data_IF_061352286528
#
_entry.id   IF_061352286528
#
_cell.length_a   1.000
_cell.length_b   1.000
_cell.length_c   1.000
_cell.angle_alpha   90.00
_cell.angle_beta   90.00
_cell.angle_gamma   90.00
#
_symmetry.space_group_name_H-M   'P 1'
#
loop_
_entity.id
_entity.type
_entity.pdbx_description
1 polymer ?
#
# COMPACT_ATOMS: atom_id res chain seq x y z
N UNK A 1 -16.77 5.35 -3.38
CA UNK A 1 -15.79 4.65 -3.82
C UNK A 1 -15.17 3.95 -4.69
N UNK A 2 -15.82 2.62 -4.60
CA UNK A 2 -15.29 1.54 -5.19
C UNK A 2 -16.02 1.97 -6.83
N UNK A 3 -17.14 2.62 -6.99
CA UNK A 3 -17.27 2.67 -8.42
C UNK A 3 -16.97 3.38 -9.20
N UNK A 4 -15.71 4.70 -8.37
CA UNK A 4 -14.78 5.72 -9.14
C UNK A 4 -13.18 4.83 -9.55
N UNK A 5 -12.88 3.38 -8.28
CA UNK A 5 -12.10 2.68 -8.82
C UNK A 5 -11.98 2.05 -9.98
N UNK A 6 -13.48 1.31 -10.10
CA UNK A 6 -13.64 0.51 -11.13
C UNK A 6 -13.86 1.47 -12.61
N UNK A 7 -14.61 2.37 -12.46
CA UNK A 7 -14.00 3.61 -13.11
C UNK A 7 -12.71 3.67 -14.03
N UNK A 8 -11.98 3.88 -13.14
CA UNK A 8 -10.40 4.24 -13.02
C UNK A 8 -9.55 3.23 -13.65
N UNK A 9 -9.95 1.98 -13.08
CA UNK A 9 -9.54 0.59 -13.62
C UNK A 9 -9.85 0.26 -15.24
N UNK A 10 -11.10 0.53 -16.05
CA UNK A 10 -11.42 0.92 -16.98
C UNK A 10 -10.99 1.15 -17.85
N UNK A 11 -10.59 2.84 -17.43
CA UNK A 11 -10.16 3.58 -18.46
C UNK A 11 -8.77 3.14 -18.38
N UNK A 12 -8.22 2.44 -18.05
CA UNK A 12 -6.62 2.12 -17.63
C UNK A 12 -6.62 1.10 -18.29
N UNK A 13 -7.62 0.04 -18.86
CA UNK A 13 -7.68 -1.28 -19.69
C UNK A 13 -7.54 -2.30 -18.56
N UNK A 14 -7.56 -2.54 -17.45
CA UNK A 14 -6.97 -3.11 -15.83
C UNK A 14 -7.85 -4.74 -16.41
N UNK A 15 -9.32 -4.26 -17.15
CA UNK A 15 -10.29 -5.67 -17.06
C UNK A 15 -9.95 -6.46 -18.33
N UNK A 16 -9.33 -5.97 -19.19
CA UNK A 16 -8.35 -6.73 -20.39
C UNK A 16 -7.25 -7.28 -20.20
N UNK A 17 -6.65 -6.82 -19.10
CA UNK A 17 -5.27 -7.30 -19.11
C UNK A 17 -5.41 -8.98 -18.32
N UNK A 18 -4.71 -9.71 -19.11
CA UNK A 18 -4.50 -11.33 -18.84
C UNK A 18 -3.72 -11.58 -17.75
N UNK A 19 -3.13 -10.40 -17.23
CA UNK A 19 -3.02 -10.70 -15.48
C UNK A 19 -3.54 -9.55 -14.92
N UNK A 20 -4.54 -10.17 -13.91
CA UNK A 20 -4.87 -9.51 -13.03
C UNK A 20 -4.68 -9.56 -11.25
N UNK A 21 -4.36 -8.73 -10.63
CA UNK A 21 -4.60 -8.75 -9.13
C UNK A 21 -4.98 -7.73 -8.40
N UNK A 22 -5.56 -7.87 -7.28
CA UNK A 22 -6.36 -6.76 -6.38
C UNK A 22 -5.54 -7.30 -4.68
N UNK A 23 -4.40 -6.68 -4.99
CA UNK A 23 -3.59 -6.58 -3.53
C UNK A 23 -4.22 -5.13 -2.39
N UNK A 24 -3.93 -6.15 -1.71
CA UNK A 24 -4.45 -5.62 0.11
C UNK A 24 -4.11 -6.02 0.89
N UNK A 25 -4.49 -4.87 2.10
CA UNK A 25 -4.05 -4.92 3.63
C UNK A 25 -4.96 -5.71 4.28
N UNK A 26 -5.37 -7.14 3.70
CA UNK A 26 -6.53 -7.55 4.91
C UNK A 26 -7.53 -6.85 5.38
N UNK A 27 -7.66 -6.02 5.48
CA UNK A 27 -9.13 -5.05 5.74
C UNK A 27 -10.33 -5.75 5.55
N UNK A 28 -11.33 -6.01 5.93
CA UNK A 28 -12.63 -6.48 5.62
C UNK A 28 -13.34 -5.71 4.54
N UNK A 29 -13.44 -4.27 4.61
CA UNK A 29 -13.95 -3.74 3.74
C UNK A 29 -13.27 -3.64 2.20
N UNK A 30 -11.74 -3.36 2.22
CA UNK A 30 -10.85 -3.65 1.02
C UNK A 30 -11.87 -5.04 0.12
N UNK A 31 -11.53 -6.42 1.22
CA UNK A 31 -12.01 -7.41 0.47
C UNK A 31 -13.75 -7.43 0.01
N UNK A 32 -14.78 -6.42 0.86
CA UNK A 32 -15.74 -6.31 0.05
C UNK A 32 -15.76 -5.31 -1.45
N UNK A 33 -14.76 -4.40 -1.30
CA UNK A 33 -14.61 -3.96 -2.97
C UNK A 33 -14.67 -5.01 -4.00
N UNK A 34 -13.29 -5.85 -3.21
CA UNK A 34 -12.89 -6.79 -4.32
C UNK A 34 -14.20 -7.85 -4.76
N UNK A 35 -15.20 -8.55 -3.64
CA UNK A 35 -15.98 -9.26 -3.84
C UNK A 35 -17.13 -8.59 -4.65
N UNK A 36 -17.54 -7.68 -4.59
CA UNK A 36 -18.77 -6.26 -5.48
C UNK A 36 -17.89 -6.10 -6.52
N UNK A 37 -16.65 -6.48 -7.03
CA UNK A 37 -16.63 -5.18 -8.09
C UNK A 37 -15.34 -5.78 -9.33
N UNK A 38 -14.69 -6.60 -8.46
CA UNK A 38 -13.20 -7.48 -9.01
C UNK A 38 -13.35 -8.77 -9.26
N UNK A 39 -14.16 -9.33 -8.68
CA UNK A 39 -14.31 -10.99 -8.34
C UNK A 39 -14.64 -11.56 -9.74
N UNK A 40 -15.90 -11.03 -9.91
CA UNK A 40 -16.41 -11.44 -11.06
C UNK A 40 -15.95 -11.23 -12.58
N UNK A 41 -14.32 -10.17 -12.62
CA UNK A 41 -13.58 -9.87 -13.76
C UNK A 41 -12.16 -10.95 -13.20
N UNK A 42 -12.08 -11.35 -12.42
CA UNK A 42 -11.25 -13.07 -12.03
C UNK A 42 -9.81 -11.94 -11.93
N UNK A 43 -10.32 -10.78 -11.00
CA UNK A 43 -8.87 -10.64 -10.30
C UNK A 43 -8.41 -11.05 -9.12
N UNK A 44 -6.89 -11.83 -9.12
CA UNK A 44 -6.55 -12.52 -8.14
C UNK A 44 -6.50 -11.98 -7.07
N UNK A 45 -7.24 -12.21 -5.79
CA UNK A 45 -7.35 -11.30 -4.47
C UNK A 45 -5.71 -11.82 -3.61
N UNK A 46 -4.67 -10.85 -3.31
CA UNK A 46 -3.14 -11.39 -2.70
C UNK A 46 -3.01 -10.01 -1.79
N UNK A 47 -3.26 -11.00 -0.21
CA UNK A 47 -2.80 -10.33 0.71
C UNK A 47 -1.10 -9.62 0.87
N UNK A 48 -1.31 -8.40 0.90
CA UNK A 48 -0.01 -7.74 0.74
C UNK A 48 1.16 -8.36 1.66
N UNK A 49 2.07 -8.91 1.38
CA UNK A 49 3.12 -9.75 2.18
C UNK A 49 3.51 -8.99 3.56
N UNK A 50 4.02 -8.01 2.67
CA UNK A 50 4.75 -6.42 3.73
C UNK A 50 3.62 -6.10 5.26
N UNK A 51 2.17 -6.36 4.74
CA UNK A 51 1.51 -6.59 6.00
C UNK A 51 1.28 -7.98 6.98
N UNK A 52 1.29 -8.49 5.99
CA UNK A 52 1.53 -10.23 6.63
C UNK A 52 2.76 -10.18 7.10
N UNK A 53 4.16 -10.21 7.13
CA UNK A 53 4.96 -9.41 7.54
C UNK A 53 4.96 -9.03 9.21
N UNK A 54 4.40 -7.78 8.90
CA UNK A 54 4.32 -7.51 9.98
C UNK A 54 3.58 -8.39 11.35
N UNK A 55 2.24 -8.63 11.17
CA UNK A 55 2.19 -10.11 12.37
C UNK A 55 3.02 -10.80 12.42
N UNK A 56 3.58 -11.72 11.32
CA UNK A 56 5.11 -12.43 11.95
C UNK A 56 5.52 -12.29 12.76
N UNK A 57 6.03 -10.71 12.44
CA UNK A 57 7.65 -10.21 13.28
C UNK A 57 6.73 -10.19 14.68
N UNK A 58 5.88 -9.34 14.83
CA UNK A 58 5.17 -8.97 16.13
C UNK A 58 4.62 -10.20 17.08
N UNK A 59 3.62 -11.42 16.55
CA UNK A 59 3.76 -12.50 17.00
C UNK A 59 4.78 -13.44 17.34
N UNK A 60 5.83 -13.58 16.57
CA UNK A 60 6.82 -14.10 16.66
C UNK A 60 7.90 -14.05 17.88
N UNK A 61 7.88 -12.31 17.93
CA UNK A 61 8.59 -11.70 19.24
C UNK A 61 7.83 -11.51 20.35
N UNK A 62 6.70 -11.71 20.48
CA UNK A 62 5.69 -11.50 21.32
C UNK A 62 6.34 -12.46 22.68
N UNK A 63 6.75 -11.90 23.85
CA UNK A 63 6.50 -12.60 24.93
C UNK A 63 7.92 -13.61 25.06
N UNK A 64 8.89 -13.53 24.07
CA UNK A 64 10.64 -14.33 23.98
C UNK A 64 11.57 -13.05 23.80
N UNK A 65 12.29 -14.40 24.09
CA UNK A 65 13.81 -13.29 23.89
C UNK A 65 13.85 -12.56 23.03
N UNK A 66 14.69 -11.41 22.17
CA UNK A 66 15.17 -11.30 21.02
C UNK A 66 15.91 -12.47 20.04
N UNK A 67 16.58 -12.72 20.69
CA UNK A 67 17.10 -14.14 20.00
C UNK A 67 15.97 -15.11 19.46
N UNK A 68 15.14 -16.15 20.42
CA UNK A 68 13.98 -17.18 19.89
C UNK A 68 13.29 -15.91 19.31
N UNK A 69 12.33 -15.03 19.55
CA UNK A 69 11.88 -14.50 18.20
C UNK A 69 12.49 -14.49 17.00
N UNK A 70 13.59 -13.65 16.99
CA UNK A 70 14.30 -13.58 15.84
C UNK A 70 14.26 -14.95 15.02
N UNK A 71 14.65 -16.26 15.63
CA UNK A 71 14.55 -17.40 14.94
C UNK A 71 13.56 -17.86 14.40
N UNK A 72 12.25 -17.91 15.25
CA UNK A 72 10.99 -18.16 15.03
C UNK A 72 10.64 -17.15 13.48
N UNK A 73 11.10 -15.48 13.82
CA UNK A 73 10.27 -14.82 13.01
C UNK A 73 11.11 -15.41 11.43
N UNK A 74 12.48 -15.65 10.99
CA UNK A 74 12.75 -16.09 10.29
C UNK A 74 12.19 -17.33 9.47
N UNK A 75 11.92 -18.33 10.44
CA UNK A 75 12.01 -19.51 9.73
C UNK A 75 9.98 -19.16 9.49
N UNK A 76 9.30 -18.72 10.00
CA UNK A 76 7.96 -17.76 9.51
C UNK A 76 7.75 -17.35 8.36
N UNK A 77 8.76 -16.47 8.24
CA UNK A 77 9.24 -15.71 7.15
C UNK A 77 9.53 -16.51 6.05
N UNK A 78 10.56 -17.59 5.67
CA UNK A 78 10.86 -18.60 4.97
C UNK A 78 9.08 -19.27 4.53
N UNK A 79 8.85 -19.84 5.53
CA UNK A 79 7.68 -20.91 5.47
C UNK A 79 6.50 -19.80 4.31
N UNK A 80 5.82 -18.78 4.99
CA UNK A 80 5.34 -18.01 4.36
C UNK A 80 5.54 -17.48 2.37
N UNK A 81 6.94 -17.24 2.65
CA UNK A 81 7.71 -16.97 1.21
C UNK A 81 7.45 -18.13 0.34
N UNK A 82 7.53 -19.65 0.53
CA UNK A 82 7.56 -20.92 -0.09
C UNK A 82 6.20 -21.26 -0.04
N UNK A 83 4.90 -20.70 0.83
CA UNK A 83 3.53 -21.01 0.32
C UNK A 83 3.32 -21.91 1.78
N UNK A 84 4.20 -22.07 2.84
CA UNK A 84 3.81 -23.13 3.38
C UNK A 84 3.24 -22.09 4.91
N UNK A 85 1.95 -21.44 4.54
CA UNK A 85 1.72 -20.61 5.47
C UNK A 85 0.82 -21.31 6.74
N UNK A 86 -0.25 -22.52 6.33
CA UNK A 86 -0.74 -23.78 7.13
C UNK A 86 0.23 -23.74 8.67
N UNK A 87 1.36 -24.19 8.24
CA UNK A 87 2.76 -24.21 9.10
C UNK A 87 2.98 -23.03 10.32
N UNK A 88 2.88 -21.64 9.58
CA UNK A 88 2.65 -20.48 10.54
C UNK A 88 1.62 -20.75 11.61
N UNK A 89 0.12 -21.11 10.89
CA UNK A 89 -0.97 -20.94 11.46
C UNK A 89 -0.80 -22.05 12.73
N UNK A 90 -0.22 -23.52 12.58
CA UNK A 90 -0.42 -24.82 13.12
C UNK A 90 0.75 -24.29 14.77
N UNK A 91 1.81 -23.43 14.33
CA UNK A 91 2.85 -23.12 15.51
C UNK A 91 2.02 -21.84 16.30
N UNK A 92 1.37 -21.07 15.42
CA UNK A 92 0.55 -19.90 16.31
C UNK A 92 -0.60 -20.77 17.22
N UNK A 93 -1.24 -21.11 16.76
CA UNK A 93 -2.36 -22.03 17.20
C UNK A 93 -1.89 -22.82 18.09
N UNK A 94 -0.82 -23.28 18.72
CA UNK A 94 -0.31 -24.45 19.70
C UNK A 94 0.51 -23.15 20.90
N UNK A 95 0.82 -22.25 19.90
CA UNK A 95 1.09 -20.74 21.10
C UNK A 95 -0.06 -20.30 21.98
N UNK A 96 -0.73 -20.23 21.42
CA UNK A 96 -1.60 -19.23 21.76
C UNK A 96 -2.56 -20.36 22.84
N UNK A 97 -2.74 -21.66 22.74
CA UNK A 97 -3.03 -22.67 23.21
C UNK A 97 -1.93 -23.19 24.76
N UNK A 98 -1.04 -22.19 24.46
CA UNK A 98 -0.10 -22.52 25.53
C UNK A 98 0.19 -21.00 26.94
N UNK A 99 -0.35 -20.26 25.67
CA UNK A 99 -0.60 -19.21 26.95
C UNK A 99 -1.64 -18.58 27.25
N UNK A 100 -2.78 -19.23 26.81
CA UNK A 100 -4.33 -18.94 26.95
C UNK A 100 -4.81 -17.63 26.15
N UNK A 101 -5.86 -17.81 25.88
CA UNK A 101 -6.57 -16.46 25.52
C UNK A 101 -6.88 -15.13 25.87
N UNK A 102 -6.33 -14.10 25.67
CA UNK A 102 -6.47 -12.91 26.19
C UNK A 102 -8.15 -12.65 27.04
N UNK A 103 -7.58 -12.00 28.55
CA UNK A 103 -8.86 -11.38 29.48
C UNK A 103 -9.66 -10.44 28.66
N UNK A 104 -10.94 -9.96 28.58
CA UNK A 104 -11.53 -8.81 27.98
C UNK A 104 -10.87 -7.84 28.46
N UNK A 105 -10.64 -7.57 29.98
CA UNK A 105 -9.23 -6.37 30.35
C UNK A 105 -7.87 -6.10 30.18
N UNK A 106 -7.52 -7.07 29.16
CA UNK A 106 -5.91 -7.22 28.81
C UNK A 106 -5.50 -6.17 27.64
N UNK A 107 -4.48 -5.43 28.03
CA UNK A 107 -4.11 -5.17 26.71
C UNK A 107 -3.76 -5.48 25.73
N UNK A 108 -4.07 -4.24 24.48
CA UNK A 108 -3.90 -4.85 22.78
C UNK A 108 -2.69 -5.28 22.87
N UNK A 109 -1.66 -4.68 23.16
CA UNK A 109 -0.39 -4.52 23.72
C UNK A 109 0.43 -6.34 23.72
N UNK A 110 -0.17 -6.55 24.94
CA UNK A 110 0.15 -7.82 25.53
C UNK A 110 0.49 -9.26 24.78
N UNK A 111 1.15 -10.21 25.13
CA UNK A 111 1.58 -10.89 23.95
C UNK A 111 0.38 -11.76 23.31
N UNK A 112 -0.11 -12.31 24.46
CA UNK A 112 -1.83 -12.57 24.16
C UNK A 112 -2.44 -12.34 23.13
N UNK A 113 -2.91 -11.42 23.46
CA UNK A 113 -3.35 -10.26 22.27
C UNK A 113 -2.78 -10.36 20.66
N UNK A 114 -1.22 -10.23 21.11
CA UNK A 114 -0.89 -10.11 19.40
C UNK A 114 -0.76 -11.70 18.96
N UNK A 115 -0.39 -12.34 19.98
CA UNK A 115 -0.77 -13.77 19.61
C UNK A 115 -2.10 -14.02 18.44
N UNK A 116 -3.20 -14.05 19.31
CA UNK A 116 -4.39 -13.99 19.20
C UNK A 116 -4.56 -13.49 17.56
N UNK A 117 -4.74 -11.90 17.89
CA UNK A 117 -5.27 -10.96 16.45
C UNK A 117 -4.50 -12.01 15.50
N UNK A 118 -2.97 -12.26 15.68
CA UNK A 118 -2.12 -12.48 14.34
C UNK A 118 -2.56 -13.71 13.85
N UNK A 119 -3.11 -14.80 14.90
CA UNK A 119 -3.32 -16.22 14.74
C UNK A 119 -4.65 -15.47 13.84
N UNK A 120 -5.69 -14.87 14.18
CA UNK A 120 -6.86 -14.58 13.52
C UNK A 120 -7.01 -14.06 12.10
N UNK A 121 -5.95 -13.23 11.93
CA UNK A 121 -5.44 -12.20 10.79
C UNK A 121 -4.89 -13.43 10.00
N UNK A 122 -3.88 -14.38 9.93
CA UNK A 122 -3.35 -15.41 9.29
C UNK A 122 -4.61 -16.54 9.09
N UNK A 123 -5.04 -16.89 9.65
CA UNK A 123 -6.44 -17.94 9.34
C UNK A 123 -7.35 -17.09 8.62
N UNK A 124 -7.88 -15.60 8.79
CA UNK A 124 -8.78 -15.30 7.61
C UNK A 124 -8.19 -14.89 6.63
N UNK A 125 -6.79 -14.81 6.00
CA UNK A 125 -6.12 -14.34 4.94
C UNK A 125 -5.53 -15.63 4.56
N UNK A 126 -5.42 -16.48 5.17
CA UNK A 126 -4.54 -17.59 4.37
C UNK A 126 -5.00 -17.70 2.97
N UNK A 127 -6.58 -18.15 2.44
CA UNK A 127 -6.45 -18.45 1.08
C UNK A 127 -5.65 -17.45 -0.07
N UNK A 128 -5.59 -16.00 0.82
CA UNK A 128 -4.92 -14.64 -0.45
C UNK A 128 -2.99 -14.90 -0.07
N UNK A 129 -2.53 -16.28 0.55
CA UNK A 129 -1.14 -15.80 0.65
C UNK A 129 -0.27 -16.99 0.35
N UNK A 130 -0.75 -17.65 -1.12
CA UNK A 130 -0.32 -18.43 -2.06
C UNK A 130 0.97 -17.78 -3.06
N UNK A 131 1.71 -16.79 -2.23
CA UNK A 131 2.92 -16.27 -3.08
C UNK A 131 3.73 -16.60 -3.77
N UNK A 132 4.41 -17.98 -3.83
CA UNK A 132 4.95 -18.88 -4.75
C UNK A 132 4.10 -18.43 -6.06
N UNK A 133 3.23 -19.26 -6.34
CA UNK A 133 2.32 -18.99 -7.80
C UNK A 133 2.23 -17.30 -8.06
N UNK A 134 1.74 -16.59 -6.82
CA UNK A 134 1.11 -15.45 -7.22
C UNK A 134 2.96 -14.51 -8.26
N UNK A 135 3.83 -15.26 -7.37
CA UNK A 135 5.28 -14.30 -8.38
C UNK A 135 5.22 -15.19 -9.44
N UNK A 136 5.33 -16.52 -9.55
CA UNK A 136 5.22 -17.20 -11.00
C UNK A 136 4.51 -16.85 -11.86
N UNK A 137 3.22 -16.43 -12.12
CA UNK A 137 2.44 -15.60 -12.23
C UNK A 137 2.81 -14.51 -12.58
N UNK A 138 3.52 -13.86 -12.30
CA UNK A 138 4.56 -12.49 -12.44
C UNK A 138 3.41 -11.63 -12.05
N UNK A 139 2.26 -12.06 -10.67
CA UNK A 139 1.74 -10.88 -10.02
C UNK A 139 2.24 -10.30 -9.26
N UNK A 140 2.03 -8.74 -8.57
CA UNK A 140 2.88 -7.99 -7.51
C UNK A 140 2.01 -8.69 -5.98
N UNK A 141 3.33 -9.06 -4.89
CA UNK A 141 2.47 -9.16 -3.96
C UNK A 141 2.78 -8.50 -2.96
N UNK A 142 2.80 -7.06 -3.01
CA UNK A 142 2.81 -6.26 -2.06
C UNK A 142 2.82 -4.92 -2.76
N UNK A 143 1.76 -4.06 -2.20
CA UNK A 143 1.48 -2.65 -2.50
C UNK A 143 2.18 -1.65 -1.98
N UNK A 144 3.62 -1.85 -1.56
CA UNK A 144 4.86 -1.10 -1.27
C UNK A 144 5.17 0.58 -2.08
N UNK A 145 5.45 0.23 -3.58
CA UNK A 145 4.96 1.18 -4.02
C UNK A 145 4.30 2.51 -4.15
N UNK A 146 2.81 1.64 -3.83
CA UNK A 146 1.76 2.74 -3.23
C UNK A 146 1.82 3.11 -2.10
N UNK A 147 2.43 3.02 -1.56
CA UNK A 147 2.19 3.00 0.11
C UNK A 147 3.58 4.22 -0.32
N UNK A 148 4.77 3.66 -0.49
CA UNK A 148 5.68 5.17 -1.04
C UNK A 148 5.04 6.40 -1.55
N UNK A 149 4.60 5.76 -2.40
CA UNK A 149 4.00 7.58 -3.62
C UNK A 149 2.50 8.05 -2.58
N UNK A 150 2.02 7.61 -1.70
CA UNK A 150 0.74 7.99 -1.01
C UNK A 150 1.93 8.99 0.33
N UNK A 151 2.75 8.21 0.75
CA UNK A 151 3.93 9.12 1.87
C UNK A 151 4.21 10.43 1.06
N UNK A 152 4.84 10.17 0.26
CA UNK A 152 5.54 11.34 -0.81
C UNK A 152 4.07 12.76 -0.46
N UNK A 153 3.08 12.04 -1.25
CA UNK A 153 1.70 12.95 -1.51
C UNK A 153 1.78 13.73 -0.18
N UNK A 154 1.77 12.96 0.72
CA UNK A 154 1.53 13.86 2.09
C UNK A 154 2.46 14.41 3.08
N UNK A 155 3.78 14.00 2.52
CA UNK A 155 4.48 14.86 3.01
C UNK A 155 4.97 16.43 3.02
N UNK A 156 3.77 17.20 1.97
CA UNK A 156 3.61 18.52 1.51
C UNK A 156 2.49 18.50 2.34
N UNK A 157 1.18 17.93 2.35
CA UNK A 157 0.31 18.68 3.16
C UNK A 157 -0.21 18.04 4.90
N UNK A 158 0.23 16.74 4.80
CA UNK A 158 0.36 16.58 6.30
C UNK A 158 1.56 17.14 7.73
N UNK A 159 1.60 17.54 8.86
CA UNK A 159 2.42 18.36 9.61
C UNK A 159 1.52 19.06 10.11
N UNK A 160 2.38 19.24 11.67
CA UNK A 160 1.68 19.83 13.06
C UNK A 160 1.91 21.31 12.61
N UNK A 161 2.47 21.89 11.59
CA UNK A 161 2.22 23.31 11.28
C UNK A 161 1.79 23.83 9.78
N UNK A 162 1.10 22.93 9.20
CA UNK A 162 0.84 22.84 8.26
C UNK A 162 -0.81 22.85 7.91
N UNK A 163 -1.12 24.52 7.88
CA UNK A 163 -2.97 24.50 8.01
C UNK A 163 -3.69 24.68 6.57
N UNK A 164 -4.23 24.00 6.10
CA UNK A 164 -4.71 24.05 4.73
C UNK A 164 -6.50 23.82 4.91
N UNK A 165 -7.24 24.96 4.48
CA UNK A 165 -8.37 25.10 3.81
C UNK A 165 -8.84 24.11 2.92
N UNK A 166 -9.84 23.14 2.94
CA UNK A 166 -10.41 22.17 2.07
C UNK A 166 -10.11 22.28 0.57
N UNK A 167 -10.47 23.09 0.35
CA UNK A 167 -10.11 24.19 -1.29
C UNK A 167 -8.43 23.71 -1.46
N UNK A 168 -8.37 24.22 -0.52
CA UNK A 168 -6.34 24.39 -0.62
C UNK A 168 -5.72 22.84 -0.12
N UNK A 169 -6.00 22.08 0.64
CA UNK A 169 -5.21 20.64 0.53
C UNK A 169 -5.71 20.08 -0.93
N UNK A 170 -7.02 20.15 -1.14
CA UNK A 170 -7.32 19.56 -2.82
C UNK A 170 -6.38 19.93 -4.15
N UNK A 171 -6.50 21.05 -4.07
CA UNK A 171 -5.25 21.96 -4.91
C UNK A 171 -3.80 21.32 -4.78
N UNK A 172 -3.41 21.10 -3.72
CA UNK A 172 -2.47 20.59 -3.77
C UNK A 172 -2.28 19.11 -3.74
N UNK A 173 -3.29 18.59 -3.40
CA UNK A 173 -3.14 16.98 -4.16
C UNK A 173 -3.11 16.41 -4.94
N UNK A 174 -4.42 17.69 -5.90
CA UNK A 174 -4.46 17.28 -7.46
C UNK A 174 -2.60 17.69 -8.02
N UNK A 175 -2.12 18.43 -7.77
CA UNK A 175 -0.79 19.21 -8.08
C UNK A 175 0.38 18.00 -8.14
N UNK A 176 0.03 17.61 -6.61
CA UNK A 176 1.21 16.79 -6.63
C UNK A 176 0.87 15.27 -7.18
N UNK A 177 -0.50 14.92 -7.33
CA UNK A 177 -0.58 13.89 -8.05
C UNK A 177 -0.54 14.08 -9.99
N UNK A 178 -0.74 15.13 -10.28
CA UNK A 178 -0.04 15.33 -11.50
C UNK A 178 1.62 15.59 -11.70
N UNK A 179 2.30 15.89 -10.49
CA UNK A 179 3.30 16.24 -10.70
C UNK A 179 4.27 14.21 -10.71
N UNK A 180 3.76 13.72 -10.18
CA UNK A 180 3.74 12.20 -10.21
C UNK A 180 3.33 11.28 -11.18
N UNK A 181 2.38 11.62 -12.23
CA UNK A 181 1.75 10.90 -13.29
C UNK A 181 2.73 10.80 -14.28
N UNK A 182 2.90 9.54 -15.06
CA UNK A 182 3.99 9.46 -16.45
C UNK A 182 3.38 10.40 -17.43
N UNK A 183 2.13 10.60 -17.64
CA UNK A 183 1.52 11.33 -18.54
C UNK A 183 1.51 12.99 -18.55
N UNK A 184 2.70 13.32 -17.78
CA UNK A 184 3.24 14.85 -17.27
C UNK A 184 2.13 15.78 -17.79
N UNK A 185 1.15 15.84 -17.05
CA UNK A 185 -0.14 16.82 -17.34
C UNK A 185 0.40 18.37 -17.13
N UNK A 186 0.78 18.61 -15.73
CA UNK A 186 1.60 19.33 -15.44
C UNK A 186 2.28 20.19 -16.80
N UNK A 187 3.16 19.76 -17.92
CA UNK A 187 4.16 20.22 -18.67
C UNK A 187 2.81 20.50 -19.80
N UNK A 188 1.88 20.02 -20.13
CA UNK A 188 0.97 20.12 -21.22
C UNK A 188 0.00 21.42 -20.72
N UNK A 189 -0.36 21.18 -19.35
CA UNK A 189 -0.97 22.78 -18.68
C UNK A 189 0.26 24.35 -19.18
N UNK A 190 1.33 23.78 -18.40
CA UNK A 190 2.57 24.81 -18.94
C UNK A 190 2.29 25.23 -20.09
N UNK A 191 2.86 24.16 -21.06
CA UNK A 191 2.56 24.75 -22.80
C UNK A 191 2.03 25.31 -22.85
N UNK A 192 0.52 25.05 -22.94
CA UNK A 192 -0.80 25.63 -23.73
C UNK A 192 -0.79 27.24 -22.84
N UNK A 193 -0.56 27.30 -21.41
CA UNK A 193 -0.52 28.21 -20.80
C UNK A 193 0.16 29.72 -21.54
N UNK A 194 1.57 28.94 -21.79
CA UNK A 194 2.50 29.69 -22.56
C UNK A 194 2.48 30.17 -23.80
N UNK A 195 1.38 28.96 -24.85
CA UNK A 195 0.92 29.31 -26.07
C UNK A 195 -0.40 30.47 -26.17
N UNK A 196 -0.93 30.57 -25.09
CA UNK A 196 -2.13 31.25 -25.26
C UNK A 196 -2.18 32.85 -24.32
N UNK A 197 -0.57 32.95 -24.08
CA UNK A 197 -0.17 34.05 -23.54
C UNK A 197 -0.63 34.80 -24.44
N UNK A 198 -1.67 35.64 -24.35
CA UNK A 198 -2.23 36.91 -25.14
C UNK A 198 -0.99 38.00 -24.51
N UNK A 199 -0.42 38.71 -25.25
CA UNK A 199 0.37 39.57 -25.01
C UNK A 199 1.15 40.81 -23.47
N UNK A 200 0.03 40.25 -22.49
CA UNK A 200 0.13 41.68 -21.66
C UNK A 200 1.01 41.40 -20.17
N UNK A 201 1.87 40.38 -20.82
CA UNK A 201 2.88 40.08 -19.25
C UNK A 201 3.88 39.52 -19.72
N UNK A 202 4.66 40.76 -21.41
CA UNK A 202 6.32 39.89 -21.34
C UNK A 202 7.24 41.00 -21.19
N UNK A 203 6.85 41.49 -19.55
CA UNK A 203 7.77 42.56 -18.93
C UNK A 203 7.94 42.18 -17.42
N UNK A 204 9.18 41.08 -17.76
CA UNK A 204 9.84 40.60 -16.66
C UNK A 204 11.03 40.17 -17.79
N UNK A 205 12.22 40.58 -17.92
CA UNK A 205 13.51 40.11 -17.43
C UNK A 205 14.20 39.49 -18.38
N UNK A 206 14.13 39.65 -19.61
CA UNK A 206 15.43 39.45 -21.14
C UNK A 206 16.60 40.48 -20.06
N UNK A 207 17.31 39.58 -19.43
CA UNK A 207 18.82 40.52 -18.91
C UNK A 207 19.61 39.62 -20.23
N UNK A 208 19.89 40.91 -21.37
CA UNK A 208 20.55 40.64 -22.32
C UNK A 208 21.86 40.02 -21.64
N UNK A 209 22.55 39.16 -21.73
CA UNK A 209 24.16 39.02 -21.87
C UNK A 209 24.99 39.90 -22.68
N UNK A 210 25.60 41.08 -21.78
CA UNK A 210 26.43 41.64 -22.93
C UNK A 210 27.39 40.93 -23.14
N UNK A 211 27.62 40.72 -24.50
CA UNK A 211 29.08 39.72 -25.08
C UNK A 211 30.28 41.51 -24.59
N UNK A 212 31.08 40.84 -24.39
CA UNK A 212 32.56 41.85 -24.21
C UNK A 212 33.17 40.80 -25.24
N UNK A 213 33.43 41.90 -25.97
CA UNK A 213 34.27 41.35 -27.24
C UNK A 213 35.42 42.70 -26.76
N UNK A 214 37.03 42.64 -26.62
CA UNK A 214 38.02 42.72 -27.02
C UNK A 214 39.12 42.18 -26.49
#
# INVERSE_FOLDING_TARGET
MGLLLVARAWALGLFQSSRKAFVGDGSSWIWGLWEDHFQAAEFTPILDIIHAVTYLYASATAGRSAKEGWSTYQRWLKWTWEGNVAKVIEELSLRQAEMGVPTPDESETSPRSIVTKALTYLQNQQSRMNYPEYRKAGLPITSAHMESTVKEMNRRIKGSEKFWGEEGAEALLQMKADTLCDSQPLDTFWRDRQNNRTGFYSCVGRRTAKSTSA
#
